data_IF_570563052842
#
_entry.id   IF_570563052842
#
_cell.length_a   1.000
_cell.length_b   1.000
_cell.length_c   1.000
_cell.angle_alpha   90.00
_cell.angle_beta   90.00
_cell.angle_gamma   90.00
#
_symmetry.space_group_name_H-M   'P 1'
#
loop_
_entity.id
_entity.type
_entity.pdbx_description
1 polymer ?
#
# COMPACT_ATOMS: atom_id res chain seq x y z
N UNK A 1 -6.89 11.34 -5.04
CA UNK A 1 -5.96 12.24 -4.77
C UNK A 1 -4.38 11.69 -5.37
N UNK A 2 -4.71 11.35 -6.37
CA UNK A 2 -2.89 10.41 -6.76
C UNK A 2 -1.96 11.87 -7.13
N UNK A 3 -0.43 11.26 -7.06
CA UNK A 3 0.21 12.66 -7.23
C UNK A 3 0.60 12.50 -9.32
N UNK A 4 0.27 13.72 -9.55
CA UNK A 4 0.68 13.62 -11.26
C UNK A 4 2.31 13.47 -11.22
N UNK A 5 2.91 12.73 -12.29
CA UNK A 5 3.74 12.73 -13.05
C UNK A 5 4.58 14.68 -12.76
N UNK A 6 5.96 14.44 -12.57
CA UNK A 6 6.65 15.44 -12.54
C UNK A 6 6.75 16.02 -10.97
N UNK A 7 5.41 15.74 -10.17
CA UNK A 7 5.58 16.11 -8.67
C UNK A 7 6.98 15.50 -7.95
N UNK A 8 7.34 16.67 -7.06
CA UNK A 8 8.56 16.46 -6.14
C UNK A 8 7.73 16.06 -5.05
N UNK A 9 7.97 14.86 -4.32
CA UNK A 9 7.76 13.71 -2.92
C UNK A 9 8.46 14.21 -2.13
N UNK A 10 8.19 14.31 -0.96
CA UNK A 10 9.03 13.92 0.31
C UNK A 10 8.60 12.91 1.22
N UNK A 11 9.78 12.25 1.60
CA UNK A 11 9.33 10.90 2.67
C UNK A 11 8.26 10.87 3.36
N UNK A 12 7.49 10.11 3.47
CA UNK A 12 6.08 10.46 4.25
C UNK A 12 5.03 11.21 3.69
N UNK A 13 5.30 12.00 2.84
CA UNK A 13 3.92 12.82 2.26
C UNK A 13 3.05 12.02 1.92
N UNK A 14 1.87 12.24 1.31
CA UNK A 14 0.71 11.59 1.17
C UNK A 14 0.92 11.42 -0.43
N UNK A 15 1.34 10.33 -0.88
CA UNK A 15 1.32 9.63 -2.37
C UNK A 15 -0.32 9.32 -2.74
N UNK A 16 -1.11 8.70 -2.31
CA UNK A 16 -2.51 8.35 -3.08
C UNK A 16 -3.31 7.86 -1.94
N UNK A 17 -4.45 7.80 -1.76
CA UNK A 17 -5.63 7.36 -1.23
C UNK A 17 -6.31 5.93 -1.69
N UNK A 18 -6.31 4.87 -0.82
CA UNK A 18 -7.39 4.14 -1.58
C UNK A 18 -8.73 3.74 -0.67
N UNK A 19 -9.47 3.85 -1.04
CA UNK A 19 -11.07 3.66 -0.72
C UNK A 19 -11.62 2.28 -0.95
N UNK A 20 -12.28 1.88 0.02
CA UNK A 20 -12.73 0.44 -0.17
C UNK A 20 -14.08 0.76 0.61
N UNK A 21 -15.06 0.54 0.09
CA UNK A 21 -16.29 1.01 0.75
C UNK A 21 -16.39 2.06 1.34
N UNK A 22 -16.54 2.19 3.01
CA UNK A 22 -16.30 3.40 3.85
C UNK A 22 -15.32 3.80 4.24
N UNK A 23 -14.30 2.56 4.24
CA UNK A 23 -12.61 2.84 4.18
C UNK A 23 -11.61 3.39 3.58
N UNK A 24 -10.98 4.44 4.31
CA UNK A 24 -10.07 5.51 3.78
C UNK A 24 -9.13 4.59 4.24
N UNK A 25 -7.78 4.75 3.42
CA UNK A 25 -6.26 4.47 3.69
C UNK A 25 -5.72 5.26 2.69
N UNK A 26 -4.40 6.14 3.63
CA UNK A 26 -3.81 7.34 2.79
C UNK A 26 -2.46 6.28 3.14
N UNK A 27 -1.84 6.34 1.75
CA UNK A 27 -0.27 5.85 1.26
C UNK A 27 0.32 6.83 1.45
N UNK A 28 1.58 6.74 2.20
CA UNK A 28 2.45 8.08 1.86
C UNK A 28 3.70 7.17 0.94
N UNK A 29 4.82 7.98 0.49
CA UNK A 29 5.58 8.35 -0.12
C UNK A 29 6.67 7.39 0.80
N UNK A 30 7.70 5.84 0.41
CA UNK A 30 8.59 5.21 1.03
C UNK A 30 10.04 6.76 0.87
N UNK A 31 9.87 7.40 0.02
CA UNK A 31 11.50 8.00 -0.57
C UNK A 31 10.99 9.27 -0.73
N UNK A 32 11.68 10.18 -0.76
CA UNK A 32 11.75 11.51 -1.36
C UNK A 32 12.15 11.44 -3.15
N UNK A 33 11.46 12.20 -3.83
CA UNK A 33 11.96 11.60 -5.39
C UNK A 33 10.93 13.08 -5.95
N UNK A 34 10.94 11.80 -6.98
CA UNK A 34 9.87 12.99 -8.34
C UNK A 34 9.20 11.33 -9.20
N UNK A 35 7.88 11.95 -8.94
CA UNK A 35 6.83 10.63 -9.73
C UNK A 35 7.60 10.79 -10.83
N UNK A 36 7.81 9.68 -11.62
CA UNK A 36 8.09 9.61 -13.06
C UNK A 36 7.53 9.32 -14.03
N UNK A 37 6.17 7.83 -13.39
CA UNK A 37 5.35 7.47 -14.11
C UNK A 37 4.01 7.02 -13.24
N UNK A 38 2.50 6.87 -13.78
CA UNK A 38 1.61 6.61 -12.99
C UNK A 38 0.88 5.43 -14.24
N UNK A 39 0.37 4.14 -13.52
CA UNK A 39 0.18 2.99 -14.06
C UNK A 39 -1.38 3.84 -13.88
N UNK A 40 -1.63 3.96 -15.09
CA UNK A 40 -3.21 4.31 -15.63
C UNK A 40 -4.09 2.97 -15.85
N UNK A 41 -3.49 1.74 -15.85
CA UNK A 41 -4.20 0.65 -15.96
C UNK A 41 -5.10 0.22 -14.27
N UNK A 42 -4.88 0.60 -13.88
CA UNK A 42 -5.37 0.67 -12.43
C UNK A 42 -6.66 1.39 -12.39
N UNK A 43 -6.52 2.35 -12.52
CA UNK A 43 -7.64 3.16 -12.57
C UNK A 43 -8.86 2.71 -14.03
N UNK A 44 -8.26 1.71 -14.55
CA UNK A 44 -9.75 1.04 -15.46
C UNK A 44 -9.89 0.00 -15.34
N UNK A 45 -8.87 -1.15 -14.32
CA UNK A 45 -9.12 -2.15 -13.74
C UNK A 45 -8.65 -2.50 -12.45
N UNK A 46 -9.05 -2.10 -11.27
CA UNK A 46 -8.80 -2.14 -9.65
C UNK A 46 -8.14 -3.56 -9.64
N UNK A 47 -8.63 -4.93 -10.21
CA UNK A 47 -8.27 -6.39 -10.26
C UNK A 47 -7.03 -6.64 -10.29
N UNK A 48 -6.00 -5.65 -10.93
CA UNK A 48 -4.69 -5.82 -11.67
C UNK A 48 -3.92 -6.28 -10.02
N UNK A 49 -4.85 -4.87 -8.85
CA UNK A 49 -3.88 -5.24 -7.46
C UNK A 49 -3.90 -6.08 -6.81
N UNK A 50 -4.56 -7.19 -6.99
CA UNK A 50 -5.04 -8.26 -6.18
C UNK A 50 -4.54 -9.92 -6.98
N UNK A 51 -4.74 -9.28 -8.38
CA UNK A 51 -4.43 -10.68 -9.11
C UNK A 51 -2.24 -10.40 -9.56
N UNK A 52 -2.25 -9.15 -9.66
CA UNK A 52 -0.60 -9.39 -9.79
C UNK A 52 0.14 -8.00 -8.99
N UNK A 53 -0.13 -8.10 -7.81
CA UNK A 53 0.48 -6.68 -6.93
C UNK A 53 1.80 -6.21 -7.31
N UNK A 54 2.39 -7.42 -7.55
CA UNK A 54 3.95 -6.55 -8.03
C UNK A 54 4.88 -6.60 -9.48
N UNK A 55 3.71 -7.63 -10.36
CA UNK A 55 3.96 -7.27 -11.73
C UNK A 55 3.42 -6.15 -12.25
N UNK A 56 2.21 -6.64 -13.14
CA UNK A 56 1.03 -5.36 -13.63
C UNK A 56 0.66 -4.81 -12.55
N UNK A 57 0.47 -4.66 -10.73
CA UNK A 57 -0.49 -4.05 -10.10
C UNK A 57 0.66 -2.53 -9.54
N UNK A 58 1.81 -2.72 -10.18
CA UNK A 58 3.11 -1.24 -9.65
C UNK A 58 1.88 -0.25 -9.61
N UNK A 59 1.91 0.74 -8.83
CA UNK A 59 0.95 1.95 -8.90
C UNK A 59 1.74 3.04 -9.47
N UNK A 60 2.48 3.46 -9.38
CA UNK A 60 3.75 4.71 -9.67
C UNK A 60 5.15 4.24 -10.08
N UNK A 61 5.74 5.10 -10.62
CA UNK A 61 7.64 4.86 -10.44
C UNK A 61 7.98 6.28 -9.80
N UNK A 62 9.26 6.43 -8.83
CA UNK A 62 9.29 7.66 -8.00
C UNK A 62 11.37 7.37 -8.58
N UNK A 63 11.64 8.17 -8.82
CA UNK A 63 13.12 8.74 -9.14
C UNK A 63 13.34 9.30 -7.98
N UNK A 64 14.46 8.09 -6.95
CA UNK A 64 14.57 8.90 -5.55
C UNK A 64 15.33 10.47 -5.84
N UNK A 65 15.62 11.39 -4.75
CA UNK A 65 16.73 11.85 -4.26
C UNK A 65 17.93 11.54 -4.32
N UNK A 66 18.08 10.74 -3.18
CA UNK A 66 18.68 10.06 -2.46
C UNK A 66 18.89 8.59 -1.86
N UNK A 67 19.13 8.07 -2.83
CA UNK A 67 19.01 6.75 -2.92
C UNK A 67 19.75 5.76 -1.70
N UNK A 68 20.83 6.35 -1.70
CA UNK A 68 21.80 5.91 -0.82
C UNK A 68 21.10 6.34 1.17
N UNK A 69 20.84 7.19 1.26
CA UNK A 69 20.52 7.66 2.44
C UNK A 69 19.18 7.21 2.93
N UNK A 70 18.05 6.83 2.26
CA UNK A 70 16.77 6.45 1.99
C UNK A 70 16.80 5.46 2.60
N UNK A 71 17.47 4.10 1.61
CA UNK A 71 17.07 2.94 1.61
C UNK A 71 17.31 2.06 2.99
N UNK A 72 18.29 2.71 3.73
CA UNK A 72 19.10 2.10 4.68
C UNK A 72 18.62 1.57 6.04
N UNK A 73 17.24 2.22 6.04
CA UNK A 73 16.11 2.00 6.87
C UNK A 73 14.95 0.92 6.52
N UNK A 74 15.27 0.58 5.49
CA UNK A 74 14.08 -0.43 5.23
C UNK A 74 14.38 -1.72 5.51
N UNK A 75 13.53 -2.57 6.03
CA UNK A 75 13.83 -4.04 5.90
C UNK A 75 13.87 -4.78 4.59
N UNK A 76 14.99 -5.39 4.17
CA UNK A 76 15.03 -6.18 2.69
C UNK A 76 14.75 -7.65 3.31
N UNK A 77 14.50 -8.23 1.90
CA UNK A 77 14.49 -9.78 2.65
C UNK A 77 13.83 -10.70 3.28
N UNK A 78 14.53 -11.28 3.87
CA UNK A 78 14.23 -12.19 5.03
C UNK A 78 13.92 -11.17 6.31
N UNK A 79 14.46 -9.73 6.45
CA UNK A 79 14.32 -8.91 7.52
C UNK A 79 12.94 -8.42 7.16
N UNK A 80 12.77 -8.24 5.94
CA UNK A 80 11.07 -7.88 5.78
C UNK A 80 10.03 -9.13 6.12
N UNK A 81 10.38 -10.31 5.71
CA UNK A 81 9.17 -11.42 6.21
C UNK A 81 9.06 -11.49 7.35
N UNK A 82 10.27 -11.41 8.57
CA UNK A 82 10.08 -11.31 9.94
C UNK A 82 9.63 -10.22 10.45
N UNK A 83 9.61 -9.26 10.02
CA UNK A 83 9.12 -8.30 10.26
C UNK A 83 7.50 -8.28 10.10
N UNK A 84 7.14 -8.56 8.74
CA UNK A 84 5.35 -8.84 8.57
C UNK A 84 5.10 -9.89 9.32
N UNK A 85 5.95 -10.88 9.79
CA UNK A 85 5.47 -11.81 11.31
C UNK A 85 4.92 -11.32 11.97
N UNK A 86 6.19 -11.03 12.95
CA UNK A 86 6.07 -10.21 13.90
C UNK A 86 4.85 -8.75 14.17
N UNK A 87 4.66 -8.28 13.13
CA UNK A 87 3.27 -7.51 13.19
C UNK A 87 2.22 -7.92 13.02
N UNK A 88 2.01 -9.15 12.00
CA UNK A 88 0.79 -9.56 12.20
C UNK A 88 0.19 -10.45 13.70
N UNK A 89 1.48 -10.83 14.23
CA UNK A 89 1.27 -11.48 15.82
C UNK A 89 0.84 -10.09 16.70
N UNK A 90 1.47 -9.15 16.75
CA UNK A 90 1.02 -8.03 17.44
C UNK A 90 -0.23 -7.43 16.75
N UNK A 91 -0.93 -7.33 15.66
CA UNK A 91 -2.15 -7.31 14.93
C UNK A 91 -2.99 -8.42 16.04
N UNK A 92 -2.36 -10.03 15.42
CA UNK A 92 -4.07 -10.95 16.01
C UNK A 92 -3.57 -10.36 18.25
N UNK A 93 -2.82 -10.10 18.28
CA UNK A 93 -3.17 -9.64 20.07
C UNK A 93 -3.61 -8.96 19.88
N UNK A 94 -3.49 -7.82 19.49
CA UNK A 94 -4.48 -6.83 19.61
C UNK A 94 -6.06 -7.34 19.48
N UNK A 95 -6.14 -8.03 18.64
CA UNK A 95 -7.56 -8.85 18.64
C UNK A 95 -8.27 -9.17 19.75
N UNK A 96 -7.26 -9.61 20.28
CA UNK A 96 -7.81 -11.26 21.03
C UNK A 96 -8.18 -9.84 22.33
N UNK A 97 -7.79 -8.72 22.61
CA UNK A 97 -8.24 -7.88 23.39
C UNK A 97 -9.42 -7.12 23.35
N UNK A 98 -9.55 -7.22 22.38
CA UNK A 98 -10.77 -6.08 21.80
C UNK A 98 -12.01 -7.13 22.09
N UNK A 99 -12.64 -6.44 23.12
CA UNK A 99 -14.11 -6.37 23.34
C UNK A 99 -15.16 -7.04 22.09
N UNK A 100 -16.11 -8.31 22.33
CA UNK A 100 -16.85 -8.75 20.64
C UNK A 100 -17.87 -8.07 20.86
N UNK A 101 -17.70 -6.51 20.53
CA UNK A 101 -18.61 -5.97 19.53
C UNK A 101 -18.32 -5.12 18.86
N UNK A 102 -18.64 -5.73 17.83
CA UNK A 102 -19.04 -5.38 16.80
C UNK A 102 -18.49 -6.38 15.35
N UNK A 103 -19.25 -7.49 15.21
CA UNK A 103 -19.60 -7.92 14.01
C UNK A 103 -19.34 -7.38 12.84
N UNK A 104 -17.67 -7.19 12.05
CA UNK A 104 -17.71 -6.86 10.54
C UNK A 104 -18.56 -7.55 10.24
N UNK A 105 -19.52 -7.46 9.70
CA UNK A 105 -20.39 -8.26 8.96
C UNK A 105 -19.79 -7.91 7.46
N UNK A 106 -18.86 -8.88 7.27
CA UNK A 106 -17.89 -8.80 5.73
C UNK A 106 -18.90 -9.13 5.32
N UNK A 107 -19.54 -8.30 3.74
CA UNK A 107 -19.90 -8.56 2.70
C UNK A 107 -19.61 -9.68 1.85
N UNK A 108 -20.17 -10.81 1.64
CA UNK A 108 -19.39 -11.72 0.97
C UNK A 108 -18.64 -11.45 0.01
N UNK A 109 -17.73 -11.88 -0.31
CA UNK A 109 -16.64 -11.43 -1.23
C UNK A 109 -17.08 -11.69 -2.79
N UNK A 110 -18.34 -11.43 -2.96
CA UNK A 110 -18.49 -12.11 -4.33
C UNK A 110 -17.37 -11.94 -5.76
N UNK A 111 -16.45 -12.26 -5.56
CA UNK A 111 -15.72 -12.33 -6.71
C UNK A 111 -16.68 -12.98 -7.78
N UNK A 112 -17.61 -12.04 -8.86
CA UNK A 112 -17.92 -12.58 -9.89
C UNK A 112 -16.62 -12.49 -10.83
N UNK A 113 -16.89 -13.27 -11.77
CA UNK A 113 -16.06 -13.28 -12.90
C UNK A 113 -17.97 -13.26 -14.04
N UNK A 114 -17.78 -12.03 -14.54
CA UNK A 114 -18.96 -12.36 -15.65
C UNK A 114 -17.38 -12.40 -16.97
#
# INVERSE_FOLDING_TARGET
MLKEPGSRLTRGEKLLKISLGDKRLAVVSPLSGMVTCLNHAIGEDPSILHDDPYGKGWICSIRPSDWMAEVTGFAVAEGATDWLRKELERIRDFRRVLPAEQEMKLPPFICRTE
#
